data_IF_554830952848
#
_entry.id   IF_554830952848
#
_cell.length_a   1.000
_cell.length_b   1.000
_cell.length_c   1.000
_cell.angle_alpha   90.00
_cell.angle_beta   90.00
_cell.angle_gamma   90.00
#
_symmetry.space_group_name_H-M   'P 1'
#
loop_
_entity.id
_entity.type
_entity.pdbx_description
1 polymer ?
#
# COMPACT_ATOMS: atom_id res chain seq x y z
N UNK A 1 -12.18 22.61 -18.90
CA UNK A 1 -11.64 21.30 -18.72
C UNK A 1 -10.75 21.45 -20.50
N UNK A 2 -9.29 21.76 -20.07
CA UNK A 2 -8.06 21.98 -20.64
C UNK A 2 -7.03 20.53 -21.43
N UNK A 3 -6.62 19.99 -22.54
CA UNK A 3 -5.96 18.71 -22.73
C UNK A 3 -4.59 19.74 -23.43
N UNK A 4 -3.70 18.96 -21.96
CA UNK A 4 -2.83 19.22 -22.51
C UNK A 4 -1.59 18.06 -22.96
N UNK A 5 -0.35 17.92 -23.56
CA UNK A 5 0.40 17.15 -24.18
C UNK A 5 1.99 16.84 -23.45
N UNK A 6 1.92 16.11 -22.59
CA UNK A 6 3.02 16.21 -21.47
C UNK A 6 3.98 15.29 -21.84
N UNK A 7 5.36 15.57 -21.92
CA UNK A 7 7.01 14.68 -21.93
C UNK A 7 7.03 14.98 -20.45
N UNK A 8 8.15 13.43 -19.95
CA UNK A 8 8.74 12.81 -19.00
C UNK A 8 10.04 13.61 -19.31
N UNK A 9 11.08 13.67 -18.62
CA UNK A 9 12.23 13.73 -18.95
C UNK A 9 13.06 12.33 -19.77
N UNK A 10 12.35 11.19 -19.53
CA UNK A 10 12.33 10.20 -20.39
C UNK A 10 11.74 10.20 -21.78
N UNK A 11 11.39 11.36 -22.08
CA UNK A 11 10.22 11.42 -23.37
C UNK A 11 9.21 10.43 -23.61
N UNK A 12 8.64 9.97 -22.72
CA UNK A 12 7.23 9.43 -22.52
C UNK A 12 6.31 10.57 -22.57
N UNK A 13 5.33 10.57 -23.76
CA UNK A 13 4.43 11.11 -24.30
C UNK A 13 2.99 10.81 -23.31
N UNK A 14 2.55 11.99 -22.85
CA UNK A 14 0.73 11.03 -22.48
C UNK A 14 -0.42 12.56 -22.10
N UNK A 15 -1.00 12.45 -22.32
CA UNK A 15 -1.74 13.65 -21.81
C UNK A 15 -2.53 13.47 -20.71
N UNK A 16 -3.01 15.10 -20.12
CA UNK A 16 -3.44 15.38 -19.08
C UNK A 16 -4.51 16.16 -19.14
N UNK A 17 -5.38 16.44 -18.12
CA UNK A 17 -6.78 16.87 -18.51
C UNK A 17 -6.83 17.82 -17.11
N UNK A 18 -6.83 19.41 -17.17
CA UNK A 18 -6.69 20.55 -16.24
C UNK A 18 -7.65 20.93 -16.65
N UNK A 19 -7.95 21.99 -15.44
CA UNK A 19 -9.30 22.74 -15.30
C UNK A 19 -8.83 24.47 -16.25
N UNK A 20 -7.23 24.71 -15.73
CA UNK A 20 -6.90 26.22 -16.39
C UNK A 20 -5.09 25.45 -16.54
N UNK A 21 -4.99 26.54 -17.32
CA UNK A 21 -3.27 26.48 -17.49
C UNK A 21 -2.52 26.70 -16.45
N UNK A 22 -3.05 27.85 -15.12
CA UNK A 22 -2.74 27.97 -14.05
C UNK A 22 -2.81 26.23 -12.99
N UNK A 23 -3.40 25.94 -13.11
CA UNK A 23 -4.24 24.76 -12.27
C UNK A 23 -2.58 23.89 -12.89
N UNK A 24 -2.32 23.28 -13.91
CA UNK A 24 -1.42 22.78 -14.56
C UNK A 24 0.39 22.69 -14.02
N UNK A 25 0.35 24.43 -14.23
CA UNK A 25 1.60 24.98 -13.53
C UNK A 25 1.62 24.66 -11.59
N UNK A 26 0.56 25.21 -11.27
CA UNK A 26 -0.06 24.46 -9.57
C UNK A 26 0.53 23.17 -9.25
N UNK A 27 -0.03 22.56 -10.39
CA UNK A 27 0.51 20.47 -9.58
C UNK A 27 1.71 20.40 -10.33
N UNK A 28 1.90 20.66 -11.49
CA UNK A 28 3.37 20.26 -11.90
C UNK A 28 4.66 20.80 -10.62
N UNK A 29 4.21 22.32 -9.97
CA UNK A 29 5.11 22.81 -9.07
C UNK A 29 5.13 21.85 -7.70
N UNK A 30 3.79 21.12 -7.61
CA UNK A 30 3.92 20.87 -6.35
C UNK A 30 3.96 19.27 -6.30
N UNK A 31 4.52 19.12 -7.94
CA UNK A 31 5.15 17.38 -8.19
C UNK A 31 3.78 16.01 -7.83
N UNK A 32 2.70 16.95 -8.31
CA UNK A 32 1.49 15.76 -8.18
C UNK A 32 1.27 15.25 -9.79
N UNK A 33 1.90 15.89 -10.34
CA UNK A 33 1.89 15.44 -12.10
C UNK A 33 3.05 13.97 -11.88
N UNK A 34 2.67 12.64 -12.53
CA UNK A 34 3.34 12.00 -12.49
C UNK A 34 3.03 11.09 -13.78
N UNK A 35 4.44 10.64 -14.58
CA UNK A 35 4.37 9.91 -16.23
C UNK A 35 4.51 8.72 -15.69
N UNK A 36 2.81 8.56 -15.96
CA UNK A 36 2.30 7.19 -15.92
C UNK A 36 3.62 5.57 -16.29
N UNK A 37 4.18 6.03 -17.22
CA UNK A 37 5.38 5.10 -17.88
C UNK A 37 6.57 4.79 -16.88
N UNK A 38 6.94 5.81 -16.13
CA UNK A 38 8.18 6.02 -15.12
C UNK A 38 7.81 6.39 -14.09
N UNK A 39 6.98 6.90 -13.89
CA UNK A 39 6.99 7.66 -12.22
C UNK A 39 7.57 8.94 -11.96
N UNK A 40 8.14 9.80 -12.99
CA UNK A 40 9.39 11.13 -13.01
C UNK A 40 7.57 11.88 -12.70
N UNK A 41 8.36 12.82 -11.55
CA UNK A 41 7.64 14.25 -11.78
C UNK A 41 8.23 15.02 -12.27
N UNK A 42 8.99 15.12 -12.94
CA UNK A 42 9.92 16.25 -14.13
C UNK A 42 9.09 16.30 -15.31
N UNK A 43 7.65 16.64 -15.50
CA UNK A 43 6.93 16.80 -16.62
C UNK A 43 7.07 18.34 -16.98
N UNK A 44 7.25 18.07 -18.60
CA UNK A 44 7.57 19.49 -19.42
C UNK A 44 6.39 19.38 -20.04
N UNK A 45 5.68 20.25 -20.68
CA UNK A 45 4.52 20.87 -21.30
C UNK A 45 5.17 20.51 -23.29
N UNK A 46 4.41 19.50 -23.81
CA UNK A 46 5.14 19.65 -25.51
C UNK A 46 4.25 21.11 -25.64
N UNK A 47 5.61 21.33 -26.94
CA UNK A 47 4.80 22.59 -27.84
C UNK A 47 4.09 21.82 -29.00
N UNK A 48 2.66 22.31 -29.02
CA UNK A 48 2.27 21.49 -30.26
C UNK A 48 3.19 22.08 -31.14
N UNK A 49 3.78 20.79 -32.48
CA UNK A 49 4.36 21.56 -32.87
C UNK A 49 3.62 21.73 -34.41
N UNK A 50 3.31 23.22 -34.46
CA UNK A 50 3.38 23.30 -36.35
C UNK A 50 4.40 22.67 -37.36
N UNK A 51 3.81 21.69 -38.17
CA UNK A 51 4.44 21.39 -39.14
C UNK A 51 5.03 22.04 -40.46
N UNK A 52 6.47 21.72 -40.08
CA UNK A 52 7.44 22.81 -40.81
C UNK A 52 8.58 21.84 -41.40
N UNK A 53 8.60 22.05 -42.84
CA UNK A 53 9.25 21.18 -44.01
C UNK A 53 10.61 21.63 -43.54
N UNK A 54 11.37 20.42 -43.64
CA UNK A 54 13.06 20.67 -43.66
C UNK A 54 13.75 21.58 -44.95
N UNK A 55 14.39 22.94 -44.22
CA UNK A 55 15.53 23.24 -45.00
C UNK A 55 16.68 23.55 -44.00
N UNK A 56 17.80 23.67 -44.38
CA UNK A 56 19.06 24.33 -44.24
C UNK A 56 19.14 24.90 -43.21
N UNK A 57 20.81 25.09 -41.95
CA UNK A 57 21.63 25.66 -42.70
C UNK A 57 22.23 25.11 -41.80
N UNK A 58 23.49 24.58 -41.90
CA UNK A 58 25.09 24.38 -41.62
C UNK A 58 25.65 25.56 -41.15
N UNK A 59 25.90 25.50 -40.07
CA UNK A 59 27.51 26.27 -39.11
C UNK A 59 27.68 27.07 -38.23
N UNK A 60 27.70 26.92 -37.07
CA UNK A 60 28.65 27.64 -36.46
C UNK A 60 29.01 26.57 -34.81
N UNK A 61 29.76 26.14 -34.98
CA UNK A 61 30.72 25.96 -33.84
C UNK A 61 31.77 27.09 -33.97
N UNK A 62 31.91 27.32 -32.43
CA UNK A 62 32.93 27.60 -31.55
C UNK A 62 32.26 28.02 -29.88
N UNK A 63 33.31 28.11 -29.16
CA UNK A 63 32.71 28.20 -27.72
C UNK A 63 33.60 29.22 -26.93
N UNK A 64 33.40 29.45 -25.54
CA UNK A 64 33.71 30.46 -24.76
C UNK A 64 32.71 31.64 -24.20
N UNK A 65 32.62 31.48 -22.73
CA UNK A 65 33.40 30.61 -21.32
C UNK A 65 32.87 31.78 -20.33
N UNK A 66 32.56 30.84 -19.07
CA UNK A 66 32.30 31.50 -18.04
C UNK A 66 30.82 31.87 -17.33
N UNK A 67 30.65 31.03 -17.07
CA UNK A 67 29.78 31.15 -15.75
C UNK A 67 29.43 29.98 -14.69
N UNK A 68 30.49 30.10 -13.85
CA UNK A 68 30.82 29.63 -12.49
C UNK A 68 29.28 28.10 -12.22
N UNK A 69 29.50 27.19 -12.21
CA UNK A 69 28.42 26.50 -11.29
C UNK A 69 29.09 26.52 -10.13
N UNK A 70 27.73 26.91 -9.46
CA UNK A 70 27.79 26.61 -8.18
C UNK A 70 27.39 25.44 -7.66
N UNK A 71 27.79 24.31 -7.21
CA UNK A 71 27.67 23.48 -6.46
C UNK A 71 27.06 23.60 -5.18
N UNK A 72 25.98 23.78 -5.24
CA UNK A 72 25.17 23.52 -3.74
C UNK A 72 24.67 22.61 -3.76
N UNK A 73 25.68 21.01 -3.67
CA UNK A 73 25.86 20.18 -3.07
C UNK A 73 25.39 20.10 -1.58
N UNK A 74 23.94 20.66 -1.56
CA UNK A 74 23.74 19.77 -0.28
C UNK A 74 23.64 17.82 -0.13
N UNK A 75 24.85 17.72 0.02
CA UNK A 75 24.95 15.89 -0.21
C UNK A 75 24.22 15.49 1.49
N UNK A 76 24.33 15.92 2.28
CA UNK A 76 23.22 15.11 3.77
C UNK A 76 21.78 14.97 3.08
N UNK A 77 21.31 15.45 2.23
CA UNK A 77 19.41 15.20 1.75
C UNK A 77 19.31 14.05 0.95
N UNK A 78 20.31 13.32 0.21
CA UNK A 78 20.13 12.46 -0.70
C UNK A 78 20.22 11.48 -0.05
N UNK A 79 20.78 10.94 1.04
CA UNK A 79 21.14 9.81 1.97
C UNK A 79 19.99 9.39 2.76
N UNK A 80 19.67 10.61 3.49
CA UNK A 80 18.47 10.52 4.26
C UNK A 80 16.73 10.30 3.68
N UNK A 81 17.42 10.55 2.15
CA UNK A 81 15.94 10.63 1.63
C UNK A 81 16.11 8.76 1.01
N UNK A 82 17.19 8.14 0.89
CA UNK A 82 17.13 6.64 0.16
C UNK A 82 16.74 5.83 1.15
N UNK A 83 17.26 6.39 2.57
CA UNK A 83 17.12 5.39 3.78
C UNK A 83 15.63 5.50 4.58
N UNK A 84 15.18 6.80 4.10
CA UNK A 84 13.68 6.72 4.24
C UNK A 84 12.62 5.40 3.64
N UNK A 85 13.30 5.55 1.75
CA UNK A 85 12.60 4.86 0.32
C UNK A 85 13.10 3.43 1.24
N UNK A 86 14.05 3.45 1.50
CA UNK A 86 14.34 1.72 1.74
C UNK A 86 13.73 1.14 3.34
N UNK A 87 13.29 2.07 4.37
CA UNK A 87 12.33 1.48 5.46
C UNK A 87 10.74 1.27 4.86
N UNK A 88 10.59 2.77 4.03
CA UNK A 88 9.05 1.99 3.49
C UNK A 88 8.76 0.42 2.94
N UNK A 89 9.64 0.06 2.09
CA UNK A 89 10.15 -0.99 1.16
C UNK A 89 9.88 -1.86 2.34
N UNK A 90 10.91 -2.30 3.21
CA UNK A 90 11.06 -3.28 3.93
C UNK A 90 9.60 -2.95 5.02
N UNK A 91 9.02 -2.10 4.99
CA UNK A 91 7.54 -2.01 6.03
C UNK A 91 6.54 -2.65 5.01
N UNK A 92 6.78 -2.33 3.41
CA UNK A 92 5.28 -2.85 2.88
C UNK A 92 5.83 -4.03 2.35
N UNK A 93 6.83 -4.91 2.41
CA UNK A 93 7.36 -6.15 2.16
C UNK A 93 6.93 -6.96 3.44
N UNK A 94 7.23 -6.67 4.84
CA UNK A 94 6.05 -6.70 5.83
C UNK A 94 5.05 -6.97 5.66
N UNK A 95 4.16 -6.02 5.59
CA UNK A 95 2.63 -5.77 5.56
C UNK A 95 2.19 -6.61 4.49
N UNK A 96 2.81 -6.75 2.88
CA UNK A 96 1.97 -8.28 2.21
C UNK A 96 2.73 -9.53 2.87
N UNK A 97 3.75 -9.91 3.59
CA UNK A 97 3.99 -11.23 4.34
C UNK A 97 2.84 -10.76 5.43
N UNK A 98 2.59 -10.20 5.86
CA UNK A 98 1.30 -10.26 7.04
C UNK A 98 0.39 -10.19 6.52
N UNK A 99 -0.18 -9.94 5.44
CA UNK A 99 -1.46 -10.33 4.87
C UNK A 99 -1.45 -11.62 4.06
N UNK A 100 -0.49 -12.18 3.70
CA UNK A 100 -0.47 -13.76 3.24
C UNK A 100 -0.53 -14.30 4.48
N UNK A 101 0.10 -14.47 5.85
CA UNK A 101 0.15 -15.18 7.27
C UNK A 101 -1.63 -15.14 7.31
N UNK A 102 -1.86 -13.57 7.40
CA UNK A 102 -3.75 -13.89 8.08
C UNK A 102 -4.48 -14.13 7.18
N UNK A 103 -4.21 -14.24 5.44
CA UNK A 103 -5.24 -14.89 4.58
C UNK A 103 -5.32 -16.28 4.56
N UNK A 104 -3.83 -17.39 5.11
CA UNK A 104 -3.52 -18.48 5.62
C UNK A 104 -4.23 -18.75 6.73
N UNK A 105 -4.35 -18.06 7.89
CA UNK A 105 -4.35 -17.94 9.22
C UNK A 105 -6.22 -18.38 9.01
N UNK A 106 -6.80 -17.10 8.36
CA UNK A 106 -8.57 -16.99 8.23
C UNK A 106 -9.06 -18.85 7.23
N UNK A 107 -7.47 -18.97 6.48
CA UNK A 107 -8.29 -20.04 5.78
C UNK A 107 -8.05 -21.49 6.38
N UNK A 108 -7.71 -21.40 7.46
CA UNK A 108 -7.31 -22.57 8.76
C UNK A 108 -8.22 -22.28 9.53
N UNK A 109 -8.74 -21.07 10.28
CA UNK A 109 -9.93 -21.34 11.26
C UNK A 109 -11.20 -20.98 10.37
N UNK A 110 -11.26 -21.37 8.90
CA UNK A 110 -12.49 -21.44 8.10
C UNK A 110 -12.57 -23.15 8.50
N UNK A 111 -11.73 -23.88 8.12
CA UNK A 111 -11.55 -25.40 8.19
C UNK A 111 -11.89 -26.21 9.83
N UNK A 112 -11.54 -24.95 10.82
CA UNK A 112 -11.88 -25.59 11.81
C UNK A 112 -13.15 -25.57 12.72
N UNK A 113 -13.74 -23.77 11.97
CA UNK A 113 -15.08 -23.93 11.88
C UNK A 113 -16.07 -24.87 11.31
N UNK A 114 -15.65 -25.24 10.53
CA UNK A 114 -16.97 -26.51 9.29
C UNK A 114 -16.50 -27.38 10.38
N UNK A 115 -15.84 -27.91 11.44
CA UNK A 115 -15.61 -29.38 12.08
C UNK A 115 -16.08 -28.86 13.66
N UNK A 116 -16.80 -27.77 13.74
CA UNK A 116 -16.64 -27.20 14.74
C UNK A 116 -18.47 -27.22 14.98
N UNK A 117 -19.00 -27.13 16.11
CA UNK A 117 -20.63 -26.81 16.51
C UNK A 117 -20.59 -25.36 17.09
N UNK A 118 -20.93 -24.39 16.66
CA UNK A 118 -21.40 -23.27 16.63
C UNK A 118 -22.75 -23.29 17.96
N UNK A 119 -21.96 -22.85 19.65
CA UNK A 119 -22.38 -22.61 20.30
C UNK A 119 -22.95 -20.99 21.10
N UNK A 120 -22.24 -20.27 20.08
CA UNK A 120 -22.86 -18.72 20.55
C UNK A 120 -22.28 -18.49 21.79
N UNK A 121 -22.88 -17.60 22.64
CA UNK A 121 -22.75 -17.15 23.61
C UNK A 121 -22.34 -18.29 25.02
N UNK A 122 -22.72 -19.56 24.75
CA UNK A 122 -23.22 -20.33 25.60
C UNK A 122 -21.46 -21.18 25.41
N UNK A 123 -20.43 -20.82 25.24
CA UNK A 123 -19.22 -21.33 24.78
C UNK A 123 -18.47 -21.71 26.54
N UNK A 124 -18.79 -20.85 27.63
CA UNK A 124 -18.23 -21.06 28.71
C UNK A 124 -18.70 -22.29 29.43
N UNK A 125 -20.12 -22.60 29.20
CA UNK A 125 -20.69 -23.54 29.98
C UNK A 125 -20.97 -24.99 29.11
N UNK A 126 -20.72 -24.76 27.89
CA UNK A 126 -20.35 -25.98 26.78
C UNK A 126 -19.31 -26.40 27.33
N UNK A 127 -17.97 -25.47 27.12
CA UNK A 127 -16.97 -25.99 27.49
C UNK A 127 -16.66 -26.78 28.50
N UNK A 128 -16.90 -25.99 29.64
CA UNK A 128 -16.69 -26.69 31.20
C UNK A 128 -17.78 -27.89 30.87
N UNK A 129 -19.05 -28.22 30.70
CA UNK A 129 -19.58 -29.70 30.31
C UNK A 129 -18.60 -30.75 29.85
N UNK A 130 -18.10 -30.43 28.65
CA UNK A 130 -17.43 -30.86 28.01
C UNK A 130 -16.03 -31.07 28.64
N UNK A 131 -15.35 -30.65 29.50
CA UNK A 131 -14.45 -31.18 30.04
C UNK A 131 -14.67 -31.95 31.79
N UNK A 132 -15.52 -31.56 32.05
CA UNK A 132 -16.45 -32.43 33.35
C UNK A 132 -16.67 -33.71 32.93
N UNK A 133 -16.73 -33.95 31.60
CA UNK A 133 -17.84 -35.36 30.75
C UNK A 133 -19.18 -35.26 31.06
N UNK A 134 -19.82 -33.96 31.48
CA UNK A 134 -21.43 -34.00 31.22
C UNK A 134 -22.07 -33.85 30.22
N UNK A 135 -21.27 -33.28 28.89
CA UNK A 135 -21.68 -33.40 27.61
C UNK A 135 -20.92 -34.24 27.05
N UNK A 136 -20.93 -34.80 25.41
CA UNK A 136 -20.11 -35.61 24.34
C UNK A 136 -19.34 -34.38 23.95
N UNK A 137 -17.52 -35.48 23.82
CA UNK A 137 -16.77 -34.53 23.75
C UNK A 137 -16.93 -34.14 21.81
N UNK A 138 -16.86 -33.32 21.49
CA UNK A 138 -16.93 -32.28 20.48
C UNK A 138 -16.32 -30.87 20.12
N UNK A 139 -15.58 -30.57 18.58
CA UNK A 139 -14.87 -29.47 18.53
C UNK A 139 -16.34 -28.47 18.80
N UNK A 140 -16.51 -27.03 19.70
CA UNK A 140 -17.01 -26.48 19.95
C UNK A 140 -16.26 -25.09 19.45
N UNK A 141 -17.21 -23.84 19.17
CA UNK A 141 -16.68 -22.73 19.11
C UNK A 141 -17.76 -22.06 19.40
N UNK A 142 -17.50 -20.31 20.06
CA UNK A 142 -18.84 -19.26 20.19
C UNK A 142 -17.88 -18.35 20.73
N UNK A 143 -18.23 -17.46 21.51
CA UNK A 143 -18.14 -16.18 22.19
C UNK A 143 -18.03 -16.28 23.49
N UNK A 144 -17.01 -15.57 24.21
CA UNK A 144 -17.04 -15.73 25.62
C UNK A 144 -16.44 -14.62 26.09
N UNK A 145 -16.78 -14.04 27.70
CA UNK A 145 -16.05 -12.55 27.43
C UNK A 145 -14.70 -12.64 28.17
N UNK A 146 -14.18 -11.71 28.34
CA UNK A 146 -12.92 -11.62 28.94
C UNK A 146 -12.73 -12.19 30.46
N UNK A 147 -13.84 -11.85 31.21
CA UNK A 147 -13.50 -12.66 32.60
C UNK A 147 -13.91 -14.25 32.62
N UNK A 148 -14.79 -14.47 31.48
CA UNK A 148 -14.91 -15.99 31.41
C UNK A 148 -14.03 -16.90 30.82
N UNK A 149 -12.86 -16.34 29.37
CA UNK A 149 -11.97 -16.42 29.61
C UNK A 149 -10.99 -17.05 30.23
N UNK A 150 -10.60 -16.13 31.40
CA UNK A 150 -9.83 -16.67 31.86
C UNK A 150 -10.32 -17.12 33.15
N UNK A 151 -11.57 -17.52 33.72
CA UNK A 151 -12.11 -18.58 34.47
C UNK A 151 -11.58 -19.94 34.30
N UNK A 152 -12.16 -20.47 32.71
CA UNK A 152 -11.52 -21.47 31.99
C UNK A 152 -10.74 -21.48 31.84
N UNK A 153 -9.29 -20.53 31.83
CA UNK A 153 -7.85 -21.18 31.99
C UNK A 153 -7.56 -21.09 33.15
N UNK A 154 -8.29 -21.00 34.56
CA UNK A 154 -7.57 -21.09 35.63
C UNK A 154 -8.22 -22.51 36.29
N UNK A 155 -9.26 -23.20 35.60
CA UNK A 155 -10.34 -24.28 35.71
C UNK A 155 -9.68 -25.21 35.04
N UNK A 156 -8.70 -24.96 33.99
CA UNK A 156 -7.90 -26.02 33.31
C UNK A 156 -7.86 -26.03 31.78
N UNK A 157 -9.07 -25.45 31.52
CA UNK A 157 -9.91 -25.75 30.34
C UNK A 157 -9.10 -24.75 29.11
N UNK A 158 -8.27 -25.55 28.27
CA UNK A 158 -7.80 -25.15 26.96
C UNK A 158 -9.01 -24.64 26.26
N UNK A 159 -8.62 -22.69 25.68
CA UNK A 159 -8.94 -22.12 25.14
C UNK A 159 -8.33 -21.59 24.04
N UNK A 160 -8.70 -21.03 23.33
CA UNK A 160 -7.66 -20.75 21.93
C UNK A 160 -9.04 -19.70 21.32
N UNK A 161 -8.55 -18.19 20.69
CA UNK A 161 -8.65 -17.09 20.17
C UNK A 161 -8.64 -18.09 18.59
N UNK A 162 -10.19 -17.34 17.74
CA UNK A 162 -10.13 -17.86 17.09
C UNK A 162 -9.72 -16.32 16.06
N UNK A 163 -9.31 -16.30 14.65
CA UNK A 163 -8.81 -15.12 13.90
C UNK A 163 -10.26 -14.93 13.61
N UNK A 164 -10.64 -13.32 13.60
CA UNK A 164 -11.92 -13.13 12.84
C UNK A 164 -11.64 -13.22 11.27
N UNK A 165 -13.01 -13.66 10.86
CA UNK A 165 -13.44 -13.65 9.49
C UNK A 165 -14.23 -12.62 9.13
N UNK A 166 -13.86 -11.98 7.59
CA UNK A 166 -14.60 -10.54 6.70
C UNK A 166 -15.76 -10.59 7.09
N UNK A 167 -16.59 -12.55 7.16
CA UNK A 167 -18.00 -12.16 7.43
C UNK A 167 -18.73 -12.37 9.13
N UNK A 168 -17.47 -12.13 9.54
CA UNK A 168 -18.44 -11.94 11.29
C UNK A 168 -18.87 -10.30 11.74
N UNK A 169 -18.30 -9.16 10.42
CA UNK A 169 -18.75 -8.21 10.81
C UNK A 169 -19.29 -7.79 9.52
N UNK A 170 -20.72 -8.46 9.08
CA UNK A 170 -21.65 -8.14 8.35
C UNK A 170 -22.81 -8.12 8.60
#
# INVERSE_FOLDING_TARGET
MIRFSLYCKREHKFEGWFGSNEDYEKQKNAGLILCPACGSAVIGKGLMAPHISAAHNRDSLRPGAGREVEENNSAPALAERTEVLQQLLVLQKMHRRKLEVLHKLQTLARKMRENAENVGEKFAEEARKIHFGEAEKRSIYGRAGAEDIHALQEEGIDVMPLPPLPEDNN
#
